data_IF_337942164904
#
_entry.id   IF_337942164904
#
_cell.length_a   1.000
_cell.length_b   1.000
_cell.length_c   1.000
_cell.angle_alpha   90.00
_cell.angle_beta   90.00
_cell.angle_gamma   90.00
#
_symmetry.space_group_name_H-M   'P 1'
#
loop_
_entity.id
_entity.type
_entity.pdbx_description
1 polymer ?
#
# COMPACT_ATOMS: atom_id res chain seq x y z
N UNK A 1 -9.00 -0.59 16.66
CA UNK A 1 -9.85 0.98 17.10
C UNK A 1 -9.99 0.92 15.79
N UNK A 2 -11.26 1.03 15.22
CA UNK A 2 -11.53 2.24 13.47
C UNK A 2 -12.98 2.64 14.46
N UNK A 3 -13.02 3.59 13.60
CA UNK A 3 -14.54 4.58 13.76
C UNK A 3 -15.42 4.52 12.62
N UNK A 4 -16.01 4.35 13.29
CA UNK A 4 -17.39 4.01 11.97
C UNK A 4 -17.50 5.73 10.97
N UNK A 5 -17.99 5.51 9.66
CA UNK A 5 -18.30 6.55 9.02
C UNK A 5 -17.09 7.27 8.83
N UNK A 6 -15.58 6.75 9.14
CA UNK A 6 -14.57 7.74 9.45
C UNK A 6 -13.62 7.22 7.95
N UNK A 7 -12.89 8.10 7.44
CA UNK A 7 -11.92 7.36 6.34
C UNK A 7 -10.33 7.94 6.78
N UNK A 8 -9.78 7.50 6.18
CA UNK A 8 -8.24 7.89 6.10
C UNK A 8 -7.40 7.06 8.16
N UNK A 9 -8.22 6.48 8.49
CA UNK A 9 -8.15 5.89 9.77
C UNK A 9 -8.51 7.33 11.18
N UNK A 10 -9.60 7.92 10.90
CA UNK A 10 -9.54 8.98 11.71
C UNK A 10 -10.31 8.61 13.07
N UNK A 11 -9.19 8.68 14.16
CA UNK A 11 -9.68 8.62 15.68
C UNK A 11 -9.02 6.97 16.01
N UNK A 12 -8.85 6.57 14.89
CA UNK A 12 -8.15 4.51 14.96
C UNK A 12 -6.76 4.95 15.72
N UNK A 13 -6.42 3.57 15.91
CA UNK A 13 -5.19 3.17 16.50
C UNK A 13 -5.03 1.71 17.14
N UNK A 14 -3.77 1.46 17.39
CA UNK A 14 -3.73 -0.02 18.07
C UNK A 14 -3.74 0.42 19.71
N UNK A 15 -4.21 -0.26 20.00
CA UNK A 15 -3.97 -0.17 22.48
C UNK A 15 -3.64 -1.66 22.59
N UNK A 16 -2.13 -1.18 23.17
CA UNK A 16 -1.95 -2.53 23.79
C UNK A 16 -2.30 -2.77 25.85
N UNK A 17 -2.97 -2.15 26.19
CA UNK A 17 -3.42 -2.27 27.40
C UNK A 17 -4.54 -1.27 27.13
N UNK A 18 -5.35 -1.65 28.55
CA UNK A 18 -6.49 -1.30 28.65
C UNK A 18 -6.49 0.56 29.15
N UNK A 19 -5.29 1.33 29.48
CA UNK A 19 -5.40 2.71 28.97
C UNK A 19 -5.14 2.88 27.91
N UNK A 20 -4.17 2.97 27.10
CA UNK A 20 -4.21 3.10 25.65
C UNK A 20 -5.87 2.86 24.87
N UNK A 21 -5.93 2.05 25.27
CA UNK A 21 -7.48 1.48 24.51
C UNK A 21 -8.44 2.52 25.21
N UNK A 22 -8.58 2.86 26.57
CA UNK A 22 -9.51 4.20 26.55
C UNK A 22 -9.23 5.23 26.44
N UNK A 23 -7.79 6.01 25.93
CA UNK A 23 -7.58 7.20 25.19
C UNK A 23 -7.70 7.00 23.66
N UNK A 24 -7.41 6.01 23.16
CA UNK A 24 -8.07 6.21 21.31
C UNK A 24 -9.37 6.30 21.32
N UNK A 25 -10.06 5.06 22.48
CA UNK A 25 -11.18 4.94 22.23
C UNK A 25 -12.39 6.56 22.39
N UNK A 26 -11.71 7.28 23.39
CA UNK A 26 -12.44 8.57 23.67
C UNK A 26 -12.38 9.92 22.60
N UNK A 27 -11.05 10.12 22.16
CA UNK A 27 -10.70 10.57 20.52
C UNK A 27 -11.62 9.75 19.62
N UNK A 28 -11.25 8.87 19.29
CA UNK A 28 -12.59 8.29 18.41
C UNK A 28 -13.71 8.41 18.98
N UNK A 29 -14.18 8.27 19.92
CA UNK A 29 -15.78 8.63 20.03
C UNK A 29 -16.31 10.11 19.93
N UNK A 30 -14.93 11.28 20.21
CA UNK A 30 -15.35 12.28 19.89
C UNK A 30 -15.31 12.87 18.02
N UNK A 31 -14.89 11.82 17.59
CA UNK A 31 -15.36 11.75 16.13
C UNK A 31 -16.40 10.93 15.63
N UNK A 32 -16.70 10.09 16.05
CA UNK A 32 -18.15 8.86 15.74
C UNK A 32 -18.34 8.48 16.49
N UNK A 33 -20.04 7.96 16.68
CA UNK A 33 -20.66 8.09 17.73
C UNK A 33 -20.71 6.16 17.94
N UNK A 34 -19.44 5.55 17.15
CA UNK A 34 -19.46 3.95 16.87
C UNK A 34 -17.85 3.97 16.33
N UNK A 35 -17.73 2.94 17.59
CA UNK A 35 -16.13 2.15 16.71
C UNK A 35 -16.30 1.01 16.93
N UNK A 36 -15.02 0.33 16.33
CA UNK A 36 -14.91 -0.91 16.15
C UNK A 36 -13.77 -1.41 16.53
N UNK A 37 -13.57 -2.22 17.51
CA UNK A 37 -12.80 -2.96 18.00
C UNK A 37 -12.32 -4.67 18.17
N UNK A 38 -11.15 -4.54 17.13
CA UNK A 38 -10.71 -5.58 16.68
C UNK A 38 -9.63 -6.46 17.22
N UNK A 39 -9.06 -7.89 16.64
CA UNK A 39 -8.36 -8.35 16.62
C UNK A 39 -6.90 -7.75 16.52
N UNK A 40 -6.36 -7.70 16.79
CA UNK A 40 -4.54 -7.62 16.10
C UNK A 40 -4.33 -8.20 14.97
N UNK A 41 -4.30 -7.86 13.75
CA UNK A 41 -3.81 -8.66 12.43
C UNK A 41 -2.24 -7.99 12.06
N UNK A 42 -2.06 -7.23 13.35
CA UNK A 42 -0.36 -6.69 12.67
C UNK A 42 1.00 -7.53 12.22
N UNK A 43 1.04 -6.58 11.25
CA UNK A 43 2.81 -7.95 10.33
C UNK A 43 1.93 -8.65 9.26
N UNK A 44 0.40 -8.51 8.85
CA UNK A 44 -0.29 -9.64 7.69
C UNK A 44 0.13 -8.47 6.44
N UNK A 45 0.23 -9.12 5.32
CA UNK A 45 0.25 -8.50 4.59
C UNK A 45 -1.44 -7.93 3.63
N UNK A 46 -1.56 -6.53 3.44
CA UNK A 46 -2.52 -5.92 3.30
C UNK A 46 -2.58 -5.72 1.57
N UNK A 47 -3.77 -6.24 1.30
CA UNK A 47 -4.12 -6.44 -0.01
C UNK A 47 -5.35 -5.66 -0.53
N UNK A 48 -5.59 -5.21 -1.43
CA UNK A 48 -6.52 -4.28 -2.16
C UNK A 48 -7.13 -4.47 -3.53
N UNK A 49 -8.28 -4.93 -3.66
CA UNK A 49 -8.44 -4.72 -4.96
C UNK A 49 -9.96 -3.62 -5.28
N UNK A 50 -9.89 -3.04 -6.54
CA UNK A 50 -10.73 -2.09 -6.88
C UNK A 50 -11.89 -3.25 -7.92
N UNK A 51 -13.05 -3.08 -7.45
CA UNK A 51 -14.01 -3.95 -7.95
C UNK A 51 -14.66 -2.93 -8.73
N UNK A 52 -15.13 -3.51 -10.06
CA UNK A 52 -16.23 -2.65 -10.11
C UNK A 52 -17.28 -3.56 -11.43
N UNK A 53 -18.87 -3.62 -11.08
CA UNK A 53 -19.86 -4.12 -11.18
C UNK A 53 -21.02 -3.16 -11.32
N UNK A 54 -21.75 -3.92 -12.66
CA UNK A 54 -23.31 -3.42 -13.38
C UNK A 54 -24.63 -4.37 -12.78
N UNK A 55 -25.33 -3.07 -13.73
CA UNK A 55 -26.79 -3.69 -13.41
C UNK A 55 -27.22 -5.29 -13.87
N UNK A 56 -26.40 -5.77 -15.11
CA UNK A 56 -26.35 -7.06 -15.24
C UNK A 56 -25.82 -8.16 -14.48
N UNK A 57 -25.18 -7.79 -13.27
CA UNK A 57 -24.14 -8.55 -12.45
C UNK A 57 -23.11 -9.49 -12.84
N UNK A 58 -22.63 -8.34 -14.54
CA UNK A 58 -20.88 -8.17 -14.93
C UNK A 58 -20.14 -7.83 -13.72
N UNK A 59 -19.20 -8.39 -13.43
CA UNK A 59 -18.02 -7.83 -12.29
C UNK A 59 -16.79 -8.52 -12.42
N UNK A 60 -15.69 -7.49 -12.34
CA UNK A 60 -14.65 -7.62 -12.66
C UNK A 60 -13.76 -6.96 -11.31
N UNK A 61 -12.51 -7.57 -11.19
CA UNK A 61 -11.42 -6.72 -10.95
C UNK A 61 -10.35 -5.91 -11.31
N UNK A 62 -10.71 -4.94 -11.33
CA UNK A 62 -9.93 -3.91 -12.22
C UNK A 62 -8.54 -3.81 -11.60
N UNK A 63 -8.30 -3.70 -10.42
CA UNK A 63 -7.05 -3.81 -10.03
C UNK A 63 -6.56 -4.23 -8.82
N UNK A 64 -5.68 -4.91 -8.62
CA UNK A 64 -4.93 -5.42 -7.78
C UNK A 64 -3.98 -4.65 -6.76
N UNK A 65 -3.88 -4.48 -5.72
CA UNK A 65 -2.49 -3.43 -5.23
C UNK A 65 -2.06 -4.22 -3.78
N UNK A 66 -0.70 -4.41 -3.61
CA UNK A 66 -0.18 -5.07 -2.61
C UNK A 66 0.88 -4.10 -1.74
N UNK A 67 0.26 -3.79 -0.27
CA UNK A 67 1.19 -3.04 0.23
C UNK A 67 2.45 -3.31 0.89
N UNK A 68 3.48 -2.89 0.72
CA UNK A 68 4.76 -2.82 1.36
C UNK A 68 4.81 -3.02 2.55
N UNK A 69 4.58 -2.05 3.06
CA UNK A 69 3.66 -1.73 4.66
C UNK A 69 3.00 -3.04 5.38
N UNK A 70 3.40 -3.42 5.83
CA UNK A 70 2.22 -4.75 6.74
C UNK A 70 1.05 -4.00 7.04
N UNK A 71 -0.48 -4.74 7.72
CA UNK A 71 -1.22 -4.07 8.09
C UNK A 71 -0.32 -3.49 9.66
N UNK A 72 -0.83 -2.50 10.27
CA UNK A 72 -0.97 -1.24 11.09
C UNK A 72 -0.29 -0.44 10.82
N UNK A 73 0.29 0.11 9.39
CA UNK A 73 0.96 1.13 8.63
C UNK A 73 -0.93 1.49 7.83
N UNK A 74 -1.80 2.57 7.90
CA UNK A 74 -2.81 2.99 6.92
C UNK A 74 -2.15 3.21 4.77
N UNK A 75 -2.72 2.26 4.09
CA UNK A 75 -2.42 2.05 3.07
C UNK A 75 -1.85 3.69 2.42
N UNK A 76 -2.96 4.48 2.73
CA UNK A 76 -2.33 5.60 2.24
C UNK A 76 -1.53 6.46 2.75
N UNK A 77 -0.62 5.84 3.75
CA UNK A 77 0.88 5.79 4.55
C UNK A 77 1.50 5.32 4.09
N UNK A 78 1.23 3.69 3.38
CA UNK A 78 1.93 2.67 2.67
C UNK A 78 2.37 3.29 1.64
N UNK A 79 3.85 2.11 1.49
CA UNK A 79 4.48 2.33 -0.05
C UNK A 79 3.28 0.94 -0.72
N UNK A 80 2.85 1.08 -1.84
CA UNK A 80 1.86 0.10 -2.67
C UNK A 80 2.23 0.39 -3.74
N UNK A 81 1.92 -1.40 -4.32
CA UNK A 81 2.52 -1.71 -5.51
C UNK A 81 1.36 -1.91 -6.27
N UNK A 82 1.13 -2.13 -7.97
CA UNK A 82 0.49 -2.55 -8.46
C UNK A 82 1.24 -3.39 -10.50
N UNK A 83 0.79 -4.69 -10.28
CA UNK A 83 -0.23 -5.45 -9.56
C UNK A 83 0.69 -6.20 -7.89
N UNK A 84 -0.31 -6.73 -7.51
CA UNK A 84 0.44 -7.84 -6.15
C UNK A 84 1.70 -8.45 -6.95
N UNK A 85 2.82 -8.52 -5.79
CA UNK A 85 3.85 -9.11 -6.36
C UNK A 85 4.32 -10.73 -5.51
N UNK A 86 4.01 -10.78 -4.16
CA UNK A 86 3.81 -12.30 -3.45
C UNK A 86 2.71 -12.83 -3.50
N UNK A 87 1.89 -12.98 -3.93
CA UNK A 87 0.63 -13.67 -4.16
C UNK A 87 0.86 -15.14 -4.90
N UNK A 88 0.13 -15.88 -4.47
CA UNK A 88 0.31 -16.94 -5.57
C UNK A 88 -0.99 -17.38 -5.93
N UNK A 89 -0.98 -18.00 -6.94
CA UNK A 89 -2.09 -18.04 -7.60
C UNK A 89 -3.43 -18.48 -7.14
N UNK A 90 -3.40 -19.57 -5.82
CA UNK A 90 -4.35 -19.73 -4.99
C UNK A 90 -5.14 -18.81 -4.50
N UNK A 91 -3.87 -17.90 -3.42
CA UNK A 91 -4.37 -16.69 -2.74
C UNK A 91 -4.95 -15.86 -3.77
N UNK A 92 -4.57 -15.42 -4.57
CA UNK A 92 -4.77 -14.18 -5.48
C UNK A 92 -6.52 -14.87 -5.93
N UNK A 93 -6.76 -15.76 -6.70
CA UNK A 93 -8.44 -16.15 -7.07
C UNK A 93 -9.17 -16.08 -6.23
N UNK A 94 -8.57 -16.65 -4.72
CA UNK A 94 -9.71 -16.50 -3.41
C UNK A 94 -9.90 -15.18 -3.04
N UNK A 95 -9.05 -14.65 -3.02
CA UNK A 95 -9.44 -12.85 -2.63
C UNK A 95 -10.01 -12.35 -4.19
N UNK A 96 -9.62 -12.27 -5.03
CA UNK A 96 -10.70 -12.07 -6.41
C UNK A 96 -12.13 -12.46 -5.99
N UNK A 97 -12.18 -13.45 -5.99
CA UNK A 97 -12.99 -14.23 -5.62
C UNK A 97 -14.19 -13.70 -4.54
N UNK A 98 -13.72 -13.81 -3.70
CA UNK A 98 -14.25 -12.62 -2.09
C UNK A 98 -14.52 -11.29 -2.53
N UNK A 99 -13.79 -10.73 -3.44
CA UNK A 99 -14.03 -9.20 -3.44
C UNK A 99 -15.28 -8.93 -4.01
N UNK A 100 -15.13 -10.07 -5.60
CA UNK A 100 -17.00 -10.24 -6.40
C UNK A 100 -17.70 -10.40 -5.54
N UNK A 101 -17.28 -11.29 -4.75
CA UNK A 101 -18.57 -11.87 -3.77
C UNK A 101 -19.47 -10.74 -3.30
N UNK A 102 -18.20 -9.89 -2.09
CA UNK A 102 -18.55 -8.65 -1.54
C UNK A 102 -19.23 -7.82 -2.23
N UNK A 103 -19.13 -7.18 -3.38
CA UNK A 103 -19.37 -6.50 -4.15
C UNK A 103 -20.85 -6.92 -4.32
N UNK A 104 -21.08 -8.12 -4.61
CA UNK A 104 -22.05 -8.40 -5.03
C UNK A 104 -23.62 -8.56 -3.77
N UNK A 105 -22.92 -9.13 -2.97
CA UNK A 105 -23.73 -8.85 -1.22
C UNK A 105 -24.30 -7.79 -0.98
N UNK A 106 -23.39 -6.33 -1.11
CA UNK A 106 -23.95 -5.49 -1.10
C UNK A 106 -24.58 -4.69 -2.23
N UNK A 107 -25.02 -5.17 -3.18
CA UNK A 107 -25.53 -4.76 -4.47
C UNK A 107 -24.80 -3.59 -5.05
N UNK A 108 -23.35 -3.59 -5.00
CA UNK A 108 -23.12 -2.63 -5.47
C UNK A 108 -23.42 -2.52 -7.32
N UNK A 109 -23.37 -1.33 -7.42
CA UNK A 109 -23.39 -0.69 -9.18
C UNK A 109 -22.59 0.18 -9.17
N UNK A 110 -21.54 0.12 -9.90
CA UNK A 110 -20.56 1.23 -10.40
C UNK A 110 -18.86 0.54 -9.35
N UNK A 111 -18.16 1.26 -8.54
CA UNK A 111 -17.11 0.74 -8.21
C UNK A 111 -16.48 0.70 -6.76
N UNK A 112 -15.96 0.23 -6.50
CA UNK A 112 -15.54 -0.18 -4.73
C UNK A 112 -14.37 -0.63 -4.60
N UNK A 113 -13.74 -0.34 -3.47
CA UNK A 113 -12.54 -0.58 -2.83
C UNK A 113 -12.88 -2.00 -1.87
N UNK A 114 -12.26 -2.72 -2.13
CA UNK A 114 -12.32 -3.83 -0.79
C UNK A 114 -11.10 -4.19 -0.17
N UNK A 115 -10.69 -4.71 0.73
CA UNK A 115 -9.26 -4.70 1.76
C UNK A 115 -9.45 -5.95 2.54
N UNK A 116 -7.78 -6.83 2.49
CA UNK A 116 -7.47 -7.30 3.32
C UNK A 116 -6.68 -7.67 3.73
N UNK A 117 -6.74 -8.25 4.86
CA UNK A 117 -5.38 -8.67 5.57
C UNK A 117 -5.15 -10.42 5.62
N UNK A 118 -3.91 -11.03 4.73
CA UNK A 118 -3.95 -12.01 4.56
C UNK A 118 -2.57 -12.53 5.55
N UNK A 119 -2.23 -13.57 6.02
CA UNK A 119 -1.07 -14.38 6.45
C UNK A 119 -0.12 -14.67 6.38
N UNK A 120 1.06 -14.37 6.31
CA UNK A 120 2.34 -14.80 5.71
C UNK A 120 2.28 -15.87 5.50
N UNK A 121 1.74 -17.02 6.38
CA UNK A 121 2.71 -18.25 6.38
C UNK A 121 1.51 -19.28 6.58
N UNK A 122 0.14 -18.70 6.20
CA UNK A 122 -1.17 -20.09 6.07
C UNK A 122 -2.33 -18.84 4.90
N UNK A 123 -2.96 -19.62 4.19
CA UNK A 123 -4.14 -19.15 3.38
C UNK A 123 -5.18 -18.40 4.59
N UNK A 124 -4.69 -18.10 5.91
CA UNK A 124 -5.70 -17.37 6.48
C UNK A 124 -6.03 -15.96 6.08
N UNK A 125 -7.46 -15.49 5.86
CA UNK A 125 -7.21 -14.15 5.62
C UNK A 125 -8.49 -13.51 6.57
N UNK A 126 -8.49 -11.69 6.63
CA UNK A 126 -9.36 -10.86 7.29
C UNK A 126 -9.71 -10.35 6.20
N UNK A 127 -11.48 -9.97 5.88
CA UNK A 127 -12.05 -8.93 5.19
C UNK A 127 -11.68 -7.56 5.88
N UNK A 128 -11.48 -6.34 5.79
CA UNK A 128 -10.55 -5.38 6.49
C UNK A 128 -12.19 -4.64 6.40
N UNK A 129 -12.53 -4.05 5.27
CA UNK A 129 -13.31 -3.31 5.00
C UNK A 129 -13.48 -2.81 3.19
N UNK A 130 -14.57 -2.29 3.22
CA UNK A 130 -15.09 -2.24 1.94
C UNK A 130 -15.43 -0.74 1.46
N UNK A 131 -15.11 0.35 0.90
CA UNK A 131 -15.67 1.16 0.72
C UNK A 131 -16.26 1.52 -0.84
N UNK A 132 -17.20 1.36 -0.76
CA UNK A 132 -18.95 1.62 -1.74
C UNK A 132 -18.44 3.08 -2.38
N UNK A 133 -17.12 3.72 -2.85
CA UNK A 133 -17.07 4.59 -3.40
C UNK A 133 -15.83 4.66 -4.29
N UNK A 134 -15.68 5.55 -4.84
CA UNK A 134 -14.32 6.00 -5.57
C UNK A 134 -13.26 6.87 -3.99
N UNK A 135 -12.35 5.97 -4.45
CA UNK A 135 -11.17 6.13 -3.77
C UNK A 135 -9.79 7.04 -3.89
N UNK A 136 -8.74 6.91 -3.06
CA UNK A 136 -7.35 6.92 -4.07
C UNK A 136 -6.54 6.00 -4.14
N UNK A 137 -7.34 5.04 -3.80
CA UNK A 137 -6.58 3.42 -4.64
C UNK A 137 -7.58 3.39 -5.75
N UNK A 138 -8.86 4.15 -6.08
CA UNK A 138 -9.47 3.70 -7.41
C UNK A 138 -8.76 4.89 -8.32
N UNK A 139 -8.34 6.12 -7.90
CA UNK A 139 -7.74 6.68 -8.64
C UNK A 139 -6.14 6.63 -8.69
N UNK A 140 -5.27 5.74 -7.88
CA UNK A 140 -4.15 4.87 -8.39
C UNK A 140 -4.52 4.08 -9.64
N UNK A 141 -5.13 3.82 -9.19
CA UNK A 141 -5.68 2.23 -10.37
C UNK A 141 -5.95 2.15 -11.21
N UNK A 142 -6.61 3.12 -11.56
CA UNK A 142 -6.95 3.79 -12.84
C UNK A 142 -5.71 4.80 -13.68
N UNK A 143 -4.15 5.21 -13.16
CA UNK A 143 -3.79 5.81 -13.49
C UNK A 143 -2.44 4.37 -14.11
N UNK A 144 -2.94 3.44 -12.74
CA UNK A 144 -2.07 2.01 -13.04
C UNK A 144 -1.90 1.07 -14.36
N UNK A 145 -3.51 1.10 -14.71
CA UNK A 145 -4.40 0.14 -15.22
C UNK A 145 -4.41 1.07 -17.08
N UNK A 146 -4.62 2.62 -16.65
CA UNK A 146 -5.35 3.18 -17.87
C UNK A 146 -6.68 2.93 -17.98
N UNK A 147 -7.69 1.93 -17.12
CA UNK A 147 -8.91 2.40 -17.10
C UNK A 147 -9.62 3.13 -15.92
N UNK A 148 -10.53 3.70 -16.77
CA UNK A 148 -11.03 5.17 -16.14
C UNK A 148 -12.05 5.09 -15.15
N UNK A 149 -11.93 4.35 -13.83
CA UNK A 149 -12.85 3.58 -13.06
C UNK A 149 -13.94 4.75 -12.88
N UNK A 150 -13.75 5.89 -12.72
CA UNK A 150 -14.60 7.18 -11.92
C UNK A 150 -15.54 7.65 -13.36
N UNK A 151 -15.31 7.27 -14.96
CA UNK A 151 -16.36 7.43 -15.97
C UNK A 151 -17.02 5.98 -16.17
N UNK A 152 -16.54 4.81 -15.77
CA UNK A 152 -17.15 3.89 -16.05
C UNK A 152 -18.23 4.08 -14.84
N UNK A 153 -17.43 3.97 -13.84
CA UNK A 153 -18.68 4.02 -12.50
C UNK A 153 -19.86 5.30 -12.54
N UNK A 154 -19.73 6.32 -13.26
CA UNK A 154 -20.57 6.94 -13.75
C UNK A 154 -21.47 6.80 -15.11
N UNK A 155 -21.24 6.06 -15.75
CA UNK A 155 -22.00 5.35 -16.39
C UNK A 155 -22.84 4.04 -16.48
N UNK A 156 -21.66 3.01 -15.40
CA UNK A 156 -22.73 2.23 -14.97
C UNK A 156 -24.01 2.69 -13.97
N UNK A 157 -24.03 3.50 -13.15
CA UNK A 157 -24.95 4.56 -12.70
C UNK A 157 -25.93 5.01 -13.16
N UNK A 158 -25.97 5.15 -14.67
CA UNK A 158 -27.14 5.43 -15.62
C UNK A 158 -27.46 4.27 -16.61
N UNK A 159 -27.13 3.18 -16.01
CA UNK A 159 -27.64 1.72 -16.60
C UNK A 159 -27.11 0.90 -17.62
N UNK A 160 -26.10 2.21 -17.81
CA UNK A 160 -24.74 1.52 -18.89
C UNK A 160 -24.49 -0.15 -18.38
N UNK A 161 -24.33 -1.07 -19.28
CA UNK A 161 -23.65 -2.35 -18.98
C UNK A 161 -21.93 -2.40 -19.58
N UNK A 162 -21.38 -3.24 -18.15
CA UNK A 162 -20.01 -2.65 -18.96
C UNK A 162 -19.68 -3.68 -20.41
N UNK A 163 -19.90 -4.54 -20.86
CA UNK A 163 -20.40 -4.57 -22.27
C UNK A 163 -20.18 -3.75 -23.73
N UNK A 164 -21.02 -2.61 -23.12
CA UNK A 164 -21.62 -1.67 -23.96
C UNK A 164 -20.77 -0.60 -24.07
N UNK A 165 -19.66 -0.34 -22.83
CA UNK A 165 -18.90 0.47 -22.93
C UNK A 165 -17.67 0.23 -23.49
N UNK A 166 -17.39 1.39 -24.37
CA UNK A 166 -16.06 1.17 -24.62
C UNK A 166 -14.48 1.15 -23.77
N UNK A 167 -14.14 0.39 -24.14
CA UNK A 167 -12.23 0.93 -23.66
C UNK A 167 -11.42 1.54 -24.34
N UNK A 168 -11.06 2.95 -23.53
CA UNK A 168 -10.86 4.42 -23.85
C UNK A 168 -9.29 4.29 -25.17
N UNK A 169 -8.45 3.13 -23.85
CA UNK A 169 -6.98 2.68 -24.88
C UNK A 169 -7.04 2.28 -26.04
N UNK A 170 -7.57 1.16 -26.16
CA UNK A 170 -7.25 0.03 -27.36
C UNK A 170 -8.73 0.76 -28.79
N UNK A 171 -10.04 0.90 -27.78
CA UNK A 171 -10.68 1.21 -28.49
C UNK A 171 -11.73 0.29 -29.32
N UNK A 172 -11.13 -0.87 -29.11
CA UNK A 172 -11.29 -2.17 -30.14
C UNK A 172 -12.34 -3.27 -29.35
N UNK A 173 -11.50 -3.04 -28.02
CA UNK A 173 -12.53 -3.76 -26.96
C UNK A 173 -13.63 -3.10 -25.94
N UNK A 174 -14.60 -4.12 -25.68
CA UNK A 174 -15.28 -2.98 -24.33
C UNK A 174 -14.51 -3.29 -23.35
N UNK A 175 -15.14 -2.45 -21.87
CA UNK A 175 -14.51 -2.07 -20.68
C UNK A 175 -14.92 -3.32 -19.85
N UNK A 176 -15.61 -4.53 -20.51
CA UNK A 176 -16.20 -5.41 -19.97
C UNK A 176 -14.45 -6.67 -19.66
N UNK A 177 -13.48 -6.43 -19.36
CA UNK A 177 -12.19 -6.88 -18.91
C UNK A 177 -11.58 -6.42 -17.89
N UNK A 178 -10.49 -7.61 -17.44
CA UNK A 178 -9.21 -7.55 -16.27
C UNK A 178 -8.25 -7.04 -17.13
N UNK A 179 -7.55 -5.46 -17.00
CA UNK A 179 -6.50 -5.29 -17.29
C UNK A 179 -5.19 -6.31 -16.89
N UNK A 180 -4.27 -6.36 -17.51
CA UNK A 180 -2.86 -6.83 -17.68
C UNK A 180 -2.19 -5.78 -17.64
N UNK A 181 -1.09 -6.30 -16.71
CA UNK A 181 0.31 -4.96 -17.07
C UNK A 181 1.01 -5.57 -16.93
N UNK A 182 2.32 -5.12 -18.06
CA UNK A 182 3.33 -5.85 -18.02
C UNK A 182 4.53 -4.87 -17.21
N UNK A 183 4.00 -4.27 -16.75
CA UNK A 183 5.23 -3.46 -15.88
C UNK A 183 4.88 -3.02 -14.26
N UNK A 184 5.56 -2.94 -13.22
CA UNK A 184 4.86 -2.40 -12.10
C UNK A 184 4.59 -1.05 -11.83
N UNK A 185 3.87 -1.08 -11.31
CA UNK A 185 3.53 0.70 -10.60
C UNK A 185 4.05 0.81 -9.12
N UNK A 186 4.55 1.75 -9.13
CA UNK A 186 4.47 1.82 -7.56
C UNK A 186 4.55 3.22 -6.79
N UNK A 187 3.16 3.49 -5.71
CA UNK A 187 3.09 4.56 -4.83
C UNK A 187 3.73 4.22 -3.82
N UNK A 188 4.65 6.07 -3.59
CA UNK A 188 5.29 6.23 -2.45
C UNK A 188 4.40 7.52 -1.44
N UNK A 189 4.17 7.51 -0.80
CA UNK A 189 3.25 8.56 0.04
C UNK A 189 4.95 9.54 0.56
N UNK A 190 4.14 10.81 0.26
CA UNK A 190 4.49 11.86 0.91
C UNK A 190 4.72 12.17 2.50
N UNK A 191 5.39 12.84 3.12
CA UNK A 191 5.12 13.61 4.48
C UNK A 191 6.10 14.76 4.49
N UNK A 192 5.23 15.86 5.42
CA UNK A 192 5.88 16.82 5.25
C UNK A 192 5.99 17.14 6.98
N UNK A 193 6.72 16.32 7.79
CA UNK A 193 6.16 16.59 9.30
C UNK A 193 6.82 17.02 10.12
N UNK A 194 8.31 17.53 8.85
CA UNK A 194 9.41 18.52 9.26
C UNK A 194 8.84 19.99 9.89
N UNK A 195 7.57 20.48 9.17
CA UNK A 195 7.14 21.76 9.47
C UNK A 195 6.25 21.79 10.85
N UNK A 196 6.08 20.25 11.33
CA UNK A 196 4.91 20.63 12.49
C UNK A 196 6.05 19.67 13.77
N UNK A 197 6.31 21.15 14.31
CA UNK A 197 7.10 21.20 15.73
C UNK A 197 5.97 20.40 16.74
N UNK A 198 6.63 19.10 17.57
CA UNK A 198 5.50 18.43 18.62
C UNK A 198 4.79 17.76 17.76
N UNK A 199 5.05 17.42 16.74
CA UNK A 199 3.83 15.70 15.96
C UNK A 199 4.77 14.87 15.77
N UNK A 200 4.51 14.25 16.13
CA UNK A 200 4.69 12.56 16.34
C UNK A 200 4.88 12.04 14.83
N UNK A 201 6.38 11.99 14.48
CA UNK A 201 6.83 11.16 13.16
C UNK A 201 6.56 9.59 12.80
N UNK A 202 5.77 9.13 14.06
CA UNK A 202 5.48 7.59 13.62
C UNK A 202 4.48 7.51 12.67
N UNK A 203 4.33 6.66 12.09
CA UNK A 203 3.32 6.70 11.01
C UNK A 203 3.18 5.11 11.63
N UNK A 204 0.88 5.04 11.35
CA UNK A 204 0.57 3.88 11.63
C UNK A 204 -0.62 3.65 11.15
N UNK A 205 -1.88 3.22 11.82
CA UNK A 205 -3.35 3.44 11.44
C UNK A 205 -3.76 4.68 11.30
N UNK A 206 -3.61 5.64 11.22
CA UNK A 206 -4.16 6.84 10.98
C UNK A 206 -3.26 7.66 10.61
N UNK A 207 -3.91 8.32 8.94
CA UNK A 207 -2.98 8.22 7.71
C UNK A 207 -2.38 10.33 7.89
N UNK A 208 -0.99 10.36 7.88
CA UNK A 208 -0.11 11.93 7.99
C UNK A 208 0.65 12.34 7.10
N UNK A 209 0.36 10.87 5.93
CA UNK A 209 0.97 11.90 4.00
C UNK A 209 -0.09 13.22 4.12
N UNK A 210 0.95 13.90 3.45
CA UNK A 210 -0.33 15.27 2.46
C UNK A 210 -0.35 15.14 0.93
N UNK A 211 0.25 13.67 0.66
CA UNK A 211 0.09 13.63 -1.00
C UNK A 211 0.75 12.18 -1.59
N UNK A 212 1.09 11.55 -2.34
CA UNK A 212 1.48 10.51 -2.74
C UNK A 212 2.32 10.69 -4.29
N UNK A 213 2.94 10.00 -4.93
CA UNK A 213 3.86 10.13 -6.12
C UNK A 213 3.45 8.69 -6.50
N UNK A 214 3.20 8.49 -7.97
CA UNK A 214 3.32 6.96 -8.42
C UNK A 214 4.37 7.04 -9.89
N UNK A 215 4.88 5.68 -9.65
CA UNK A 215 6.11 5.99 -10.56
C UNK A 215 5.45 4.04 -11.38
N UNK A 216 6.16 4.25 -12.68
CA UNK A 216 6.20 2.49 -13.13
C UNK A 216 7.38 2.44 -13.72
N UNK A 217 7.62 1.54 -13.75
CA UNK A 217 9.14 0.64 -14.42
C UNK A 217 8.69 -0.75 -14.77
N UNK A 218 9.67 -1.83 -15.36
CA UNK A 218 10.09 -3.34 -15.92
C UNK A 218 9.65 -4.03 -14.83
N UNK A 219 10.87 -3.58 -13.90
CA UNK A 219 11.12 -3.95 -12.94
C UNK A 219 10.91 -3.48 -11.31
N UNK A 220 10.57 -3.81 -10.24
CA UNK A 220 10.22 -2.93 -9.20
C UNK A 220 11.59 -2.26 -8.61
N UNK A 221 12.60 -2.76 -8.84
CA UNK A 221 13.81 -1.96 -8.16
C UNK A 221 13.42 -0.26 -9.15
N UNK A 222 13.42 -0.94 -10.72
CA UNK A 222 13.07 0.39 -11.50
C UNK A 222 12.23 1.52 -10.98
N UNK A 223 10.85 0.67 -10.76
CA UNK A 223 9.64 1.82 -10.16
C UNK A 223 9.59 2.62 -8.73
N UNK A 224 10.09 1.72 -7.78
CA UNK A 224 10.77 2.09 -6.64
C UNK A 224 11.55 3.16 -6.71
N UNK A 225 12.80 2.77 -7.85
CA UNK A 225 13.81 4.01 -7.68
C UNK A 225 13.67 5.66 -8.12
N UNK A 226 12.86 5.11 -8.92
CA UNK A 226 11.88 6.67 -10.21
C UNK A 226 11.10 7.20 -8.96
N UNK A 227 10.16 6.61 -8.32
CA UNK A 227 9.68 7.05 -6.98
C UNK A 227 9.97 7.65 -5.91
N UNK A 228 11.54 7.42 -5.64
CA UNK A 228 11.82 7.92 -4.25
C UNK A 228 12.77 9.42 -5.40
N UNK A 229 12.82 8.93 -6.13
CA UNK A 229 13.34 10.64 -6.57
C UNK A 229 12.68 11.60 -7.06
N UNK A 230 11.16 11.11 -6.99
CA UNK A 230 10.07 12.26 -7.28
C UNK A 230 9.68 12.83 -6.38
N UNK A 231 9.95 12.29 -5.31
CA UNK A 231 9.90 12.68 -3.53
C UNK A 231 10.44 14.29 -3.85
N UNK A 232 11.04 14.69 -4.04
CA UNK A 232 11.61 16.12 -4.11
C UNK A 232 12.10 16.23 -2.45
N UNK A 233 13.02 14.88 -2.00
CA UNK A 233 13.74 15.56 -0.65
C UNK A 233 15.35 15.27 -1.14
N UNK A 234 15.70 15.33 -2.65
CA UNK A 234 16.99 15.26 -2.47
C UNK A 234 17.52 13.91 -2.30
N UNK A 235 16.72 12.89 -2.39
CA UNK A 235 17.09 11.86 -2.67
C UNK A 235 17.22 11.35 -3.88
N UNK A 236 18.14 10.69 -4.17
CA UNK A 236 18.34 10.44 -5.46
C UNK A 236 18.22 9.07 -5.64
N UNK A 237 17.74 7.83 -4.88
CA UNK A 237 17.39 6.59 -5.11
C UNK A 237 17.23 5.89 -3.93
N UNK A 238 17.52 4.75 -3.84
CA UNK A 238 17.21 3.95 -2.55
C UNK A 238 19.03 4.14 -2.20
N UNK A 239 19.27 5.54 -1.46
CA UNK A 239 20.51 5.64 -0.66
C UNK A 239 19.86 6.31 0.52
N UNK A 240 20.45 6.35 1.94
CA UNK A 240 20.13 7.40 2.59
C UNK A 240 21.45 8.43 2.83
N UNK A 241 21.09 9.88 2.37
CA UNK A 241 21.95 10.97 2.14
C UNK A 241 22.44 11.38 3.30
N UNK A 242 21.45 11.40 4.72
CA UNK A 242 21.94 11.81 5.96
C UNK A 242 23.23 10.98 6.41
N UNK A 243 24.01 10.01 6.21
CA UNK A 243 25.48 9.49 6.17
C UNK A 243 24.86 9.27 8.03
N UNK A 244 23.93 9.13 8.77
CA UNK A 244 24.29 9.30 9.96
C UNK A 244 24.82 7.57 10.23
N UNK A 245 26.13 7.04 10.11
CA UNK A 245 26.61 6.21 11.02
C UNK A 245 25.25 5.97 12.03
N UNK A 246 24.29 5.67 12.09
CA UNK A 246 23.30 4.98 13.44
C UNK A 246 23.94 3.67 13.68
N UNK A 247 24.51 3.70 15.19
CA UNK A 247 24.54 2.58 15.74
C UNK A 247 23.52 1.38 14.85
N UNK A 248 23.56 -0.04 15.25
CA UNK A 248 22.94 -0.89 14.84
C UNK A 248 21.39 -0.74 16.01
N UNK A 249 21.94 -1.05 17.53
CA UNK A 249 20.82 -0.75 18.09
C UNK A 249 19.74 0.19 17.65
N UNK A 250 19.97 1.73 16.79
CA UNK A 250 19.11 2.38 16.85
C UNK A 250 18.47 2.32 15.32
N UNK A 251 19.18 2.18 14.36
CA UNK A 251 18.71 1.04 13.54
C UNK A 251 17.24 0.26 14.09
N UNK A 252 17.67 -0.89 14.71
CA UNK A 252 16.48 -1.67 14.56
C UNK A 252 15.64 -1.07 15.72
N UNK A 253 15.68 0.09 16.52
CA UNK A 253 14.94 0.38 16.96
C UNK A 253 13.55 1.56 16.51
N UNK A 254 14.21 2.03 15.20
CA UNK A 254 13.47 2.58 13.89
C UNK A 254 12.65 1.87 13.31
N UNK A 255 13.42 0.23 12.36
CA UNK A 255 13.01 -0.39 11.94
C UNK A 255 11.30 -1.08 12.45
N UNK A 256 11.67 -1.69 14.20
CA UNK A 256 10.52 -1.92 14.93
C UNK A 256 9.19 -0.58 15.04
N UNK A 257 9.68 0.45 14.62
CA UNK A 257 8.80 1.58 14.68
C UNK A 257 8.50 2.40 13.73
N UNK A 258 8.06 2.19 12.88
CA UNK A 258 7.72 2.68 11.88
C UNK A 258 7.87 4.67 11.52
N UNK A 259 8.12 4.83 10.86
CA UNK A 259 8.60 6.33 10.50
C UNK A 259 8.52 6.44 9.23
N UNK A 260 7.87 8.03 8.86
CA UNK A 260 7.95 8.35 7.15
C UNK A 260 9.56 7.93 6.51
N UNK A 261 10.70 7.71 7.60
CA UNK A 261 12.24 7.65 6.69
C UNK A 261 12.36 6.10 6.87
N UNK A 262 11.31 5.03 7.20
CA UNK A 262 12.08 3.79 7.46
C UNK A 262 12.48 3.43 6.02
N UNK A 263 12.24 3.58 4.80
CA UNK A 263 13.34 3.09 3.87
C UNK A 263 14.53 3.15 3.75
N UNK A 264 15.04 4.97 3.72
CA UNK A 264 16.39 5.25 4.37
C UNK A 264 17.22 4.70 5.65
N UNK A 265 16.19 3.35 6.60
CA UNK A 265 16.84 3.23 7.49
C UNK A 265 16.88 1.86 7.40
N UNK A 266 16.26 1.18 5.86
CA UNK A 266 16.79 -0.27 5.78
C UNK A 266 17.66 0.05 5.14
N UNK A 267 18.45 0.56 4.44
CA UNK A 267 19.93 0.97 3.90
C UNK A 267 20.79 1.09 5.22
N UNK A 268 20.83 1.54 5.65
CA UNK A 268 21.50 1.61 7.06
C UNK A 268 21.26 0.40 7.58
N UNK A 269 20.38 -0.39 7.57
CA UNK A 269 20.48 -1.82 8.28
C UNK A 269 21.54 -2.60 7.37
N UNK A 270 21.13 -2.52 5.96
CA UNK A 270 22.36 -3.16 5.01
C UNK A 270 23.44 -2.91 5.24
N UNK A 271 24.20 -1.65 5.64
CA UNK A 271 25.59 -1.24 5.96
C UNK A 271 25.91 -1.76 7.20
N UNK A 272 24.85 -1.75 8.09
CA UNK A 272 25.06 -2.59 9.42
C UNK A 272 25.28 -4.36 9.21
N UNK A 273 25.19 -5.07 8.15
CA UNK A 273 25.17 -5.93 8.10
C UNK A 273 23.95 -6.57 8.38
N UNK A 274 22.80 -6.22 8.26
CA UNK A 274 21.36 -7.17 8.49
C UNK A 274 21.02 -7.84 7.28
N UNK A 275 20.89 -9.58 7.30
CA UNK A 275 20.12 -10.06 6.39
C UNK A 275 19.14 -9.79 6.20
N UNK A 276 18.66 -9.84 5.04
CA UNK A 276 17.03 -10.08 4.76
C UNK A 276 16.24 -10.73 5.55
N UNK A 277 16.60 -11.62 6.10
CA UNK A 277 15.49 -12.50 7.26
C UNK A 277 15.23 -11.36 8.79
N UNK A 278 16.77 -10.81 8.98
CA UNK A 278 16.78 -9.78 9.98
C UNK A 278 15.77 -8.61 10.07
N UNK A 279 15.66 -8.26 8.52
CA UNK A 279 15.26 -6.75 8.20
C UNK A 279 13.60 -7.48 8.46
N UNK A 280 13.39 -8.80 7.69
CA UNK A 280 12.06 -9.29 7.44
C UNK A 280 11.32 -9.38 8.89
N UNK A 281 11.79 -10.06 9.54
CA UNK A 281 11.47 -10.35 11.13
C UNK A 281 11.60 -9.06 12.26
N UNK A 282 11.94 -7.94 12.13
CA UNK A 282 11.77 -6.69 12.33
C UNK A 282 10.44 -5.94 12.04
N UNK A 283 10.60 -5.96 10.74
CA UNK A 283 9.63 -4.84 10.12
C UNK A 283 8.34 -5.15 9.59
N UNK A 284 8.14 -6.58 9.50
CA UNK A 284 7.24 -7.55 8.85
C UNK A 284 6.69 -7.31 7.35
N UNK A 285 7.91 -6.78 6.63
CA UNK A 285 7.95 -6.25 5.00
C UNK A 285 7.99 -7.67 4.94
N UNK A 286 7.39 -8.28 3.13
CA UNK A 286 7.74 -9.52 2.48
C UNK A 286 9.06 -9.62 2.38
N UNK A 287 9.78 -10.69 3.06
CA UNK A 287 10.86 -10.88 2.07
C UNK A 287 11.77 -10.68 0.70
N UNK A 288 10.25 -10.74 -0.18
CA UNK A 288 10.72 -10.46 -1.62
C UNK A 288 10.98 -8.72 -1.63
N UNK A 289 10.25 -8.08 -1.40
CA UNK A 289 10.48 -6.32 -1.46
C UNK A 289 11.71 -6.11 -0.74
N UNK A 290 12.39 -6.90 0.55
CA UNK A 290 13.94 -6.47 0.97
C UNK A 290 14.45 -7.25 0.69
N UNK A 291 14.63 -8.77 -0.31
CA UNK A 291 15.39 -9.21 -1.49
C UNK A 291 15.95 -8.16 -2.55
N UNK A 292 14.89 -7.11 -2.75
CA UNK A 292 14.73 -6.09 -4.07
C UNK A 292 15.10 -5.35 -4.03
N UNK A 293 15.52 -4.85 -2.52
CA UNK A 293 15.87 -3.79 -1.66
C UNK A 293 17.52 -4.01 -1.43
N UNK A 294 18.08 -5.12 -1.50
CA UNK A 294 18.99 -5.62 -0.82
C UNK A 294 20.08 -5.72 -2.26
N UNK A 295 18.93 -5.63 -3.53
CA UNK A 295 19.57 -6.07 -5.09
C UNK A 295 20.15 -4.82 -5.24
N UNK A 296 19.64 -3.42 -5.02
CA UNK A 296 19.62 -2.22 -5.15
C UNK A 296 20.72 -1.69 -4.06
N UNK A 297 21.02 -2.19 -3.20
CA UNK A 297 22.20 -1.87 -2.18
C UNK A 297 23.73 -2.40 -2.39
N UNK A 298 23.36 -4.05 -2.96
CA UNK A 298 24.44 -4.75 -3.62
C UNK A 298 25.01 -3.58 -4.97
N UNK A 299 24.34 -3.73 -5.97
CA UNK A 299 24.51 -2.41 -6.66
C UNK A 299 25.42 -1.26 -6.45
N UNK A 300 24.91 -0.57 -5.55
CA UNK A 300 25.70 0.88 -5.37
C UNK A 300 26.89 0.03 -4.72
N UNK A 301 27.50 -1.14 -4.01
CA UNK A 301 28.65 -1.55 -3.27
C UNK A 301 29.22 -1.85 -4.54
N UNK A 302 28.65 -2.39 -5.44
CA UNK A 302 29.34 -3.20 -6.47
C UNK A 302 30.17 -1.44 -7.30
N UNK A 303 29.46 -0.52 -7.96
CA UNK A 303 29.33 0.71 -8.93
C UNK A 303 30.84 1.34 -7.57
N UNK A 304 30.08 1.46 -6.37
CA UNK A 304 31.39 2.38 -5.67
C UNK A 304 32.33 1.89 -5.23
N UNK A 305 32.60 0.24 -5.57
CA UNK A 305 34.23 -0.43 -5.45
C UNK A 305 35.09 -0.55 -6.96
N UNK A 306 33.92 0.00 -8.03
CA UNK A 306 35.01 0.42 -9.32
C UNK A 306 35.11 1.46 -9.27
N UNK A 307 34.65 2.84 -8.89
CA UNK A 307 34.51 3.92 -8.90
C UNK A 307 35.65 4.18 -8.26
N UNK A 308 36.44 3.53 -7.16
CA UNK A 308 37.44 3.95 -6.16
C UNK A 308 38.70 3.19 -6.83
N UNK A 309 38.91 2.09 -7.51
CA UNK A 309 39.73 1.58 -7.92
C UNK A 309 40.25 2.66 -9.49
N UNK A 310 39.36 3.23 -10.51
CA UNK A 310 39.47 4.32 -11.23
C UNK A 310 40.27 5.36 -10.74
N UNK A 311 39.82 5.65 -9.44
CA UNK A 311 40.37 7.43 -8.60
C UNK A 311 41.20 6.85 -7.55
#
# INVERSE_FOLDING_TARGET
>A
IRSAYALGGLGSGLAKNVYELKKISSVALSYSSQILIEESLKGWKEIEYEVVRDIYDNCITVCNMENIDPIGIHTGDSIVVAPSQTLNNIEYNKLRFIAIKIARYFNIIGECNVQFALSNNSYKYNVIEINARLSRSSALASKATGYPLAFIAAKLALGYGLHELKNTVTKLTSAFFEPALDYIVCKIPRWDLNKFYGVSTKIGSSMKSVGELMSIGGSFEEAFQKGLRMLDLGLYGFINPFKNKKNIKSVIKILKSPKYNRIEVIEDAFENGLSVDNITSITNINPWFISRLENLFKTKKKIKYYYNLNH
#
